data_IF_817970065165
#
_entry.id   IF_817970065165
#
_cell.length_a   1.000
_cell.length_b   1.000
_cell.length_c   1.000
_cell.angle_alpha   90.00
_cell.angle_beta   90.00
_cell.angle_gamma   90.00
#
_symmetry.space_group_name_H-M   'P 1'
#
loop_
_entity.id
_entity.type
_entity.pdbx_description
1 polymer ?
#
# COMPACT_ATOMS: atom_id res chain seq x y z
N UNK A 1 3.29 35.33 32.38
CA UNK A 1 1.79 35.86 32.17
C UNK A 1 1.63 36.37 30.86
N UNK A 2 2.36 37.11 30.50
CA UNK A 2 2.01 37.23 29.32
C UNK A 2 2.52 36.58 27.99
N UNK A 3 3.44 35.74 28.11
CA UNK A 3 3.47 34.47 26.98
C UNK A 3 2.58 33.33 27.30
N UNK A 4 2.05 33.00 28.74
CA UNK A 4 0.93 32.24 28.58
C UNK A 4 -0.58 32.82 27.78
N UNK A 5 -1.01 34.12 28.29
CA UNK A 5 -2.12 35.07 27.15
C UNK A 5 -1.87 34.68 26.22
N UNK A 6 -0.54 35.40 25.54
CA UNK A 6 -0.57 35.00 23.94
C UNK A 6 -0.67 33.41 23.35
N UNK A 7 -0.15 32.35 24.38
CA UNK A 7 -0.27 31.12 23.59
C UNK A 7 -1.49 30.78 23.57
N UNK A 8 -2.60 31.22 24.74
CA UNK A 8 -3.74 30.48 24.69
C UNK A 8 -4.73 31.11 23.68
N UNK A 9 -4.13 32.56 23.25
CA UNK A 9 -4.57 33.47 21.96
C UNK A 9 -4.34 32.61 20.77
N UNK A 10 -3.30 32.40 20.85
CA UNK A 10 -3.30 31.41 19.54
C UNK A 10 -3.16 30.25 19.49
N UNK A 11 -3.75 29.23 20.85
CA UNK A 11 -4.87 28.08 20.77
C UNK A 11 -6.41 27.99 20.79
N UNK A 12 -6.53 29.21 20.38
CA UNK A 12 -8.19 29.46 20.62
C UNK A 12 -7.96 29.82 18.76
N UNK A 13 -6.86 30.02 17.84
CA UNK A 13 -7.64 30.74 16.99
C UNK A 13 -7.40 30.20 16.14
N UNK A 14 -8.04 29.39 15.07
CA UNK A 14 -8.75 28.26 14.42
C UNK A 14 -7.52 29.13 13.11
N UNK A 15 -7.22 29.85 12.61
CA UNK A 15 -6.30 30.70 11.09
C UNK A 15 -4.64 30.17 11.31
N UNK A 16 -4.64 29.58 12.57
CA UNK A 16 -3.35 29.22 13.06
C UNK A 16 -3.04 27.88 12.38
N UNK A 17 -4.60 27.20 12.67
CA UNK A 17 -3.99 25.44 12.94
C UNK A 17 -4.14 25.49 11.11
N UNK A 18 -5.29 25.99 10.19
CA UNK A 18 -5.36 25.83 9.37
C UNK A 18 -4.11 25.89 8.77
N UNK A 19 -3.25 27.52 8.83
CA UNK A 19 -2.45 27.56 8.07
C UNK A 19 -0.90 26.60 8.44
N UNK A 20 -1.50 25.14 9.28
CA UNK A 20 -0.41 24.46 9.52
C UNK A 20 -1.02 22.85 8.86
N UNK A 21 -2.01 23.31 8.32
CA UNK A 21 -3.13 22.04 7.59
C UNK A 21 -3.37 21.28 8.65
N UNK A 22 -3.28 21.68 10.05
CA UNK A 22 -4.20 21.14 11.33
C UNK A 22 -5.61 21.29 11.38
N UNK A 23 -6.23 20.30 11.30
CA UNK A 23 -8.12 20.58 11.34
C UNK A 23 -8.68 21.01 12.87
N UNK A 24 -9.18 22.02 12.61
CA UNK A 24 -10.00 22.63 13.90
C UNK A 24 -10.76 21.94 14.66
N UNK A 25 -10.74 21.46 15.54
CA UNK A 25 -11.29 21.19 17.11
C UNK A 25 -12.61 22.06 17.61
N UNK A 26 -13.69 22.64 17.43
CA UNK A 26 -14.55 23.60 18.38
C UNK A 26 -14.79 22.55 19.58
N UNK A 27 -15.26 24.15 20.43
CA UNK A 27 -15.42 23.32 21.84
C UNK A 27 -16.23 22.31 22.46
N UNK A 28 -17.29 22.39 21.51
CA UNK A 28 -18.37 21.62 21.86
C UNK A 28 -17.39 19.66 21.47
N UNK A 29 -16.73 19.96 20.43
CA UNK A 29 -15.76 18.73 19.73
C UNK A 29 -14.27 18.57 20.54
N UNK A 30 -13.60 19.24 21.72
CA UNK A 30 -12.88 18.89 22.42
C UNK A 30 -13.06 17.91 23.32
N UNK A 31 -11.90 16.95 23.64
CA UNK A 31 -11.90 15.68 24.72
C UNK A 31 -11.96 15.69 25.60
N UNK A 32 -11.62 16.72 26.17
CA UNK A 32 -11.91 17.31 27.80
C UNK A 32 -13.88 17.39 27.72
N UNK A 33 -14.30 17.71 26.66
CA UNK A 33 -15.88 18.54 26.80
C UNK A 33 -17.01 17.14 26.60
N UNK A 34 -16.00 16.08 25.43
CA UNK A 34 -16.88 15.20 25.34
C UNK A 34 -16.60 13.89 26.66
N UNK A 35 -15.44 13.79 27.11
CA UNK A 35 -15.43 12.92 28.61
C UNK A 35 -16.26 13.60 29.46
N UNK A 36 -16.41 14.97 29.50
CA UNK A 36 -16.84 15.62 30.97
C UNK A 36 -18.65 15.37 30.76
N UNK A 37 -18.88 15.17 29.39
CA UNK A 37 -20.41 15.13 29.08
C UNK A 37 -21.26 13.53 28.94
N UNK A 38 -19.55 12.71 28.52
CA UNK A 38 -20.16 11.40 28.59
C UNK A 38 -20.65 10.56 29.40
N UNK A 39 -20.62 11.04 31.01
CA UNK A 39 -20.86 10.77 32.07
C UNK A 39 -22.38 11.28 32.22
N UNK A 40 -23.30 12.12 31.57
CA UNK A 40 -24.16 12.51 32.28
C UNK A 40 -25.53 11.43 31.87
N UNK A 41 -26.48 11.43 32.10
CA UNK A 41 -27.76 10.86 32.54
C UNK A 41 -28.41 11.34 31.21
N UNK A 42 -29.10 10.27 30.74
CA UNK A 42 -30.06 10.82 29.20
C UNK A 42 -31.10 12.03 29.34
N UNK A 43 -31.01 13.11 28.98
CA UNK A 43 -31.81 14.34 29.02
C UNK A 43 -31.33 15.64 29.77
N UNK A 44 -30.55 14.81 30.14
CA UNK A 44 -29.25 16.97 30.49
C UNK A 44 -29.09 17.74 29.96
N UNK A 45 -29.01 18.71 30.46
CA UNK A 45 -28.50 19.45 29.37
C UNK A 45 -27.09 20.06 29.46
N UNK A 46 -27.23 19.96 27.87
CA UNK A 46 -25.21 20.29 27.25
C UNK A 46 -25.12 21.25 27.53
N UNK A 47 -23.86 21.83 27.99
CA UNK A 47 -23.33 23.08 28.01
C UNK A 47 -23.60 24.21 27.04
N UNK A 48 -23.52 23.53 25.71
CA UNK A 48 -23.51 24.54 24.70
C UNK A 48 -25.07 24.35 23.91
N UNK A 49 -26.36 23.97 25.00
CA UNK A 49 -27.44 24.27 24.62
C UNK A 49 -28.08 22.38 24.04
N UNK A 50 -29.58 22.50 24.46
CA UNK A 50 -29.53 21.10 23.80
C UNK A 50 -29.97 19.87 24.98
N UNK A 51 -30.18 18.69 24.87
CA UNK A 51 -29.97 17.72 25.61
C UNK A 51 -29.17 16.69 25.20
N UNK A 52 -28.94 15.90 26.33
CA UNK A 52 -28.14 14.74 26.53
C UNK A 52 -28.36 13.50 25.83
N UNK A 53 -28.18 13.12 24.44
CA UNK A 53 -29.19 11.84 24.35
C UNK A 53 -28.44 10.47 23.87
N UNK A 54 -27.45 10.66 24.88
CA UNK A 54 -26.42 9.19 24.43
C UNK A 54 -25.06 9.59 24.23
N UNK A 55 -24.03 8.82 24.50
CA UNK A 55 -22.60 8.59 23.62
C UNK A 55 -22.59 9.08 22.46
N UNK A 56 -23.17 7.83 21.66
CA UNK A 56 -22.87 7.92 20.49
C UNK A 56 -23.48 8.89 19.74
N UNK A 57 -24.62 9.30 19.98
CA UNK A 57 -25.01 10.71 19.32
C UNK A 57 -24.56 12.02 19.33
N UNK A 58 -23.60 12.26 21.00
CA UNK A 58 -22.59 13.10 21.45
C UNK A 58 -21.54 13.11 20.32
N UNK A 59 -21.23 11.91 20.21
CA UNK A 59 -19.68 11.79 19.36
C UNK A 59 -20.08 12.48 17.82
N UNK A 60 -21.46 11.76 17.54
CA UNK A 60 -21.87 12.34 15.76
C UNK A 60 -21.99 13.92 15.92
N UNK A 61 -22.39 14.43 17.18
CA UNK A 61 -22.53 15.91 17.30
C UNK A 61 -21.05 16.56 17.06
N UNK A 62 -20.04 15.87 17.58
CA UNK A 62 -19.07 16.38 17.02
C UNK A 62 -18.15 16.44 16.07
N UNK A 63 -18.47 14.83 15.67
CA UNK A 63 -17.97 15.39 14.17
C UNK A 63 -19.38 15.94 13.45
N UNK A 64 -20.00 16.32 13.24
CA UNK A 64 -20.75 17.56 12.66
C UNK A 64 -19.96 18.97 12.85
N UNK A 65 -19.66 18.91 14.04
CA UNK A 65 -19.35 20.52 14.81
C UNK A 65 -18.10 20.50 13.60
N UNK A 66 -16.74 19.34 13.98
CA UNK A 66 -15.62 19.22 13.22
C UNK A 66 -15.81 19.09 11.78
N UNK A 67 -16.44 18.89 11.07
CA UNK A 67 -16.83 18.79 9.84
C UNK A 67 -17.42 20.07 9.01
N UNK A 68 -18.42 21.08 10.08
CA UNK A 68 -18.55 22.37 9.30
C UNK A 68 -17.70 23.19 9.58
N UNK A 69 -16.91 23.21 10.43
CA UNK A 69 -15.34 23.86 10.58
C UNK A 69 -14.38 23.52 9.27
N UNK A 70 -14.17 22.40 8.94
CA UNK A 70 -13.27 22.17 8.21
C UNK A 70 -13.70 21.40 7.06
N UNK A 71 -13.43 21.83 5.80
CA UNK A 71 -14.18 21.56 4.44
C UNK A 71 -13.29 20.53 4.10
N UNK A 72 -12.40 19.95 3.96
CA UNK A 72 -11.87 19.03 3.81
C UNK A 72 -11.99 17.52 4.70
N UNK A 73 -12.58 17.92 5.92
CA UNK A 73 -13.35 16.89 6.58
C UNK A 73 -14.93 16.63 6.18
N UNK A 74 -15.87 16.93 5.11
CA UNK A 74 -16.89 17.06 5.22
C UNK A 74 -17.47 15.62 4.57
N UNK A 75 -17.88 15.09 5.34
CA UNK A 75 -18.68 13.54 4.87
C UNK A 75 -17.14 12.56 5.59
N UNK A 76 -16.16 13.00 5.32
CA UNK A 76 -15.08 12.03 6.08
C UNK A 76 -15.66 11.10 7.45
N UNK A 77 -16.24 11.91 8.30
CA UNK A 77 -16.10 11.53 9.48
C UNK A 77 -17.37 10.38 9.97
N UNK A 78 -17.12 9.24 10.12
CA UNK A 78 -17.36 8.31 10.61
C UNK A 78 -19.02 8.14 11.05
N UNK A 79 -20.18 8.70 11.35
CA UNK A 79 -21.30 8.62 12.14
C UNK A 79 -21.31 6.90 12.63
N UNK A 80 -21.61 7.27 14.05
CA UNK A 80 -21.90 5.88 15.02
C UNK A 80 -22.42 5.44 15.53
N UNK A 81 -23.96 6.62 15.83
CA UNK A 81 -25.42 6.64 16.33
C UNK A 81 -25.95 5.32 15.33
N UNK A 82 -25.74 4.98 14.33
CA UNK A 82 -26.79 4.23 13.32
C UNK A 82 -26.23 2.70 13.50
N UNK A 83 -24.94 2.59 14.74
CA UNK A 83 -24.92 0.89 15.05
C UNK A 83 -25.25 0.91 16.36
N UNK A 84 -25.80 -0.35 16.08
CA UNK A 84 -26.16 -0.83 17.90
C UNK A 84 -24.78 -1.01 18.66
N UNK A 85 -24.29 -0.07 19.09
CA UNK A 85 -23.16 -0.05 19.87
C UNK A 85 -23.93 0.37 21.55
N UNK A 86 -23.53 -0.39 22.36
CA UNK A 86 -23.31 -0.55 23.60
C UNK A 86 -23.12 1.12 24.51
N UNK A 87 -23.66 1.50 25.25
CA UNK A 87 -23.47 3.09 25.59
C UNK A 87 -22.09 2.75 26.55
N UNK A 88 -22.48 1.97 27.33
CA UNK A 88 -21.22 1.42 28.40
C UNK A 88 -20.07 0.74 27.69
N UNK A 89 -20.43 0.46 26.35
CA UNK A 89 -18.85 0.17 25.83
C UNK A 89 -18.40 1.81 25.24
N UNK A 90 -18.60 2.68 24.82
CA UNK A 90 -18.83 3.56 24.12
C UNK A 90 -17.50 4.32 25.26
N UNK A 91 -18.09 4.63 26.91
CA UNK A 91 -18.06 5.38 27.81
C UNK A 91 -16.80 4.54 28.19
N UNK A 92 -16.76 2.91 28.67
CA UNK A 92 -14.99 2.89 28.79
C UNK A 92 -14.47 2.90 27.73
N UNK A 93 -14.85 2.95 26.29
CA UNK A 93 -13.72 3.84 25.84
C UNK A 93 -13.66 4.99 25.36
N UNK A 94 -14.14 6.13 25.88
CA UNK A 94 -13.68 7.48 26.36
C UNK A 94 -12.89 7.46 27.59
N UNK A 95 -12.88 6.00 28.23
CA UNK A 95 -12.12 6.45 29.90
C UNK A 95 -10.57 6.05 29.45
N UNK A 96 -10.48 5.14 28.85
CA UNK A 96 -9.69 4.16 27.98
C UNK A 96 -9.03 5.12 27.39
N UNK A 97 -9.01 5.79 26.52
CA UNK A 97 -8.26 6.73 26.25
C UNK A 97 -8.39 8.28 26.62
N UNK A 98 -8.51 8.73 27.18
CA UNK A 98 -8.85 9.55 28.46
C UNK A 98 -7.69 9.02 29.17
N UNK A 99 -7.38 7.78 29.81
CA UNK A 99 -6.19 7.55 30.83
C UNK A 99 -4.97 7.23 29.94
N UNK A 100 -4.67 7.38 28.76
CA UNK A 100 -3.73 7.02 28.06
C UNK A 100 -2.72 8.44 27.45
N UNK A 101 -1.72 8.54 27.71
CA UNK A 101 -1.14 9.74 27.62
C UNK A 101 -0.21 10.08 26.15
N UNK A 102 -0.94 10.41 25.39
CA UNK A 102 -0.59 10.95 23.67
C UNK A 102 0.62 11.69 24.02
N UNK A 103 0.85 12.74 25.07
CA UNK A 103 2.22 13.96 24.40
C UNK A 103 3.13 13.55 25.19
N UNK A 104 2.81 12.41 26.09
CA UNK A 104 4.40 11.99 26.74
C UNK A 104 4.39 10.61 26.65
N UNK A 105 4.48 9.57 25.34
CA UNK A 105 4.43 8.25 25.57
C UNK A 105 5.96 7.95 26.57
N UNK A 106 5.70 6.71 26.86
CA UNK A 106 6.75 5.95 27.78
C UNK A 106 6.48 4.72 26.71
N UNK A 107 7.87 3.79 26.52
CA UNK A 107 8.15 2.57 26.27
C UNK A 107 8.71 2.03 26.87
N UNK A 108 8.63 0.37 27.89
CA UNK A 108 9.25 0.71 28.92
C UNK A 108 9.61 1.09 29.92
N UNK A 109 9.31 2.49 30.15
CA UNK A 109 9.29 3.55 31.09
C UNK A 109 10.17 4.61 30.97
N UNK A 110 11.10 4.12 29.41
CA UNK A 110 11.55 5.23 28.67
C UNK A 110 10.67 6.10 28.07
N UNK A 111 10.83 7.74 28.38
CA UNK A 111 10.30 8.41 27.40
C UNK A 111 10.29 7.96 26.12
N UNK A 112 9.92 8.38 24.64
CA UNK A 112 9.63 7.90 23.82
C UNK A 112 9.34 9.56 23.10
N UNK A 113 10.84 9.73 22.32
CA UNK A 113 10.73 11.32 21.63
C UNK A 113 10.43 11.28 20.14
N UNK A 114 8.54 10.98 20.06
CA UNK A 114 8.23 11.12 18.79
C UNK A 114 6.68 12.09 19.18
N UNK A 115 6.80 13.01 18.26
CA UNK A 115 5.46 14.15 17.84
C UNK A 115 3.97 13.87 17.96
N UNK A 116 3.13 14.40 18.76
CA UNK A 116 2.29 13.94 19.03
C UNK A 116 1.33 13.19 17.29
N UNK A 117 1.62 13.86 16.22
CA UNK A 117 1.53 13.78 15.04
C UNK A 117 1.84 12.25 14.55
N UNK A 118 2.92 12.12 15.03
CA UNK A 118 3.66 10.87 14.68
C UNK A 118 2.85 9.32 15.39
N UNK A 119 2.89 10.12 16.84
CA UNK A 119 2.21 9.17 17.58
C UNK A 119 0.35 8.90 17.23
N UNK A 120 0.19 9.46 16.97
CA UNK A 120 -1.48 9.52 16.65
C UNK A 120 -1.76 8.98 15.11
N UNK A 121 -0.67 8.94 14.17
CA UNK A 121 -0.27 8.57 12.89
C UNK A 121 -0.31 6.93 13.16
N UNK A 122 0.75 6.51 14.20
CA UNK A 122 1.23 5.08 14.82
C UNK A 122 -0.14 4.52 15.01
N UNK A 123 -0.39 4.82 15.69
CA UNK A 123 -1.70 4.24 16.48
C UNK A 123 -2.89 3.92 15.66
N UNK A 124 -3.47 4.95 14.14
CA UNK A 124 -3.81 5.02 13.50
C UNK A 124 -3.78 3.68 12.56
N UNK A 125 -2.39 3.60 11.94
CA UNK A 125 -1.80 2.60 11.52
C UNK A 125 -2.13 1.19 11.80
N UNK A 126 -1.93 1.07 13.27
CA UNK A 126 -1.69 -0.18 14.47
C UNK A 126 -3.81 -0.51 13.84
N UNK A 127 -4.57 0.69 13.99
CA UNK A 127 -6.12 -0.02 13.91
C UNK A 127 -6.47 -0.15 12.60
N UNK A 128 -6.11 0.66 11.19
CA UNK A 128 -6.33 0.06 9.96
C UNK A 128 -5.24 -1.16 10.06
N UNK A 129 -4.52 -1.78 10.12
CA UNK A 129 -3.89 -3.17 10.36
C UNK A 129 -4.86 -4.18 11.23
N UNK A 130 -5.70 -3.56 12.27
CA UNK A 130 -6.42 -4.65 12.73
C UNK A 130 -7.67 -4.47 11.97
N UNK A 131 -8.34 -3.88 11.39
CA UNK A 131 -9.41 -3.90 10.67
C UNK A 131 -9.10 -4.46 9.52
N UNK A 132 -8.39 -4.21 8.48
CA UNK A 132 -7.58 -5.32 7.72
C UNK A 132 -7.79 -6.85 7.96
N UNK A 133 -7.00 -6.92 9.21
CA UNK A 133 -7.02 -8.68 9.36
C UNK A 133 -8.74 -9.18 9.81
N UNK A 134 -9.32 -8.08 10.15
CA UNK A 134 -10.64 -8.61 10.87
C UNK A 134 -11.47 -8.65 9.21
N UNK A 135 -11.46 -7.84 8.80
CA UNK A 135 -12.57 -8.26 7.23
C UNK A 135 -12.09 -9.30 6.68
N UNK A 136 -10.82 -9.67 7.03
CA UNK A 136 -10.55 -11.42 6.18
C UNK A 136 -9.83 -11.30 4.60
N UNK A 137 -10.29 -12.39 3.71
CA UNK A 137 -10.27 -12.61 2.59
C UNK A 137 -10.85 -11.44 1.83
N UNK A 138 -11.83 -10.46 1.98
CA UNK A 138 -12.25 -9.49 1.25
C UNK A 138 -11.55 -8.52 1.81
N UNK A 139 -11.54 -7.83 2.93
CA UNK A 139 -10.97 -6.47 3.31
C UNK A 139 -9.42 -6.52 2.62
N UNK A 140 -8.84 -7.49 3.20
CA UNK A 140 -7.18 -7.67 2.98
C UNK A 140 -6.51 -7.18 1.34
N UNK A 141 -7.45 -6.78 0.43
CA UNK A 141 -6.83 -6.34 -0.28
C UNK A 141 -6.88 -4.81 -0.69
N UNK A 142 -6.93 -3.99 0.73
CA UNK A 142 -6.50 -2.74 0.77
C UNK A 142 -5.48 -2.24 1.35
N UNK A 143 -4.62 -3.41 1.54
CA UNK A 143 -3.69 -2.93 2.86
C UNK A 143 -2.38 -3.47 2.36
N UNK A 144 -1.47 -2.54 1.45
CA UNK A 144 0.01 -3.27 0.89
C UNK A 144 1.20 -3.10 2.11
N UNK A 145 1.45 -4.20 2.26
CA UNK A 145 2.58 -4.32 3.64
C UNK A 145 3.34 -3.19 3.64
N UNK A 146 3.86 -2.50 4.38
CA UNK A 146 5.00 -1.54 4.79
C UNK A 146 6.01 -1.81 4.47
N UNK A 147 6.68 -2.90 4.46
CA UNK A 147 8.07 -2.76 3.62
C UNK A 147 8.31 -2.90 1.78
N UNK A 148 6.66 -3.86 1.08
CA UNK A 148 6.61 -3.11 -0.21
C UNK A 148 6.55 -2.10 -0.59
N UNK A 149 5.64 -0.90 0.34
CA UNK A 149 5.70 0.45 0.26
C UNK A 149 7.00 0.99 0.37
N UNK A 150 7.16 0.96 1.39
CA UNK A 150 8.81 1.34 1.32
C UNK A 150 9.53 1.18 0.48
N UNK A 151 10.04 -0.19 -0.01
CA UNK A 151 10.29 -0.30 -1.72
C UNK A 151 10.10 0.13 -2.57
N UNK A 152 8.75 0.87 -3.11
CA UNK A 152 8.23 1.38 -3.94
C UNK A 152 8.91 2.61 -4.12
N UNK A 153 8.61 3.62 -2.98
CA UNK A 153 8.72 4.90 -2.27
C UNK A 153 9.84 5.23 -2.42
N UNK A 154 11.26 4.60 -2.24
CA UNK A 154 12.49 4.38 -1.90
C UNK A 154 13.01 4.37 -3.26
N UNK A 155 12.88 3.50 -4.53
CA UNK A 155 12.99 3.11 -5.64
C UNK A 155 12.68 4.34 -6.44
N UNK A 156 11.40 5.31 -6.54
CA UNK A 156 11.05 6.23 -7.09
C UNK A 156 11.42 7.34 -6.89
N UNK A 157 11.89 7.54 -5.32
CA UNK A 157 12.28 8.57 -4.83
C UNK A 157 11.64 9.97 -5.12
N UNK A 158 10.21 10.40 -5.04
CA UNK A 158 9.34 10.96 -5.10
C UNK A 158 9.63 12.51 -3.99
N UNK A 159 10.51 13.16 -4.55
CA UNK A 159 10.94 14.23 -3.67
C UNK A 159 10.04 15.51 -3.65
N UNK A 160 9.44 15.88 -5.15
CA UNK A 160 8.73 16.68 -5.03
C UNK A 160 7.84 16.59 -6.81
N UNK A 161 6.44 17.42 -6.94
CA UNK A 161 5.67 17.04 -7.73
C UNK A 161 4.80 16.54 -7.42
N UNK A 162 3.68 16.05 -8.55
CA UNK A 162 2.78 15.12 -8.50
C UNK A 162 2.65 13.66 -7.77
N UNK A 163 2.01 13.37 -7.02
CA UNK A 163 2.11 11.85 -6.68
C UNK A 163 0.51 11.40 -6.47
N UNK A 164 0.03 10.51 -7.03
CA UNK A 164 -0.95 9.91 -7.96
C UNK A 164 -0.85 8.35 -7.40
N UNK A 165 -2.09 7.84 -6.75
CA UNK A 165 -2.47 6.74 -6.80
C UNK A 165 -3.79 6.20 -7.36
N UNK A 166 -4.41 5.64 -8.18
CA UNK A 166 -5.37 5.64 -8.57
C UNK A 166 -6.64 4.41 -7.75
N UNK A 167 -5.87 3.24 -6.72
CA UNK A 167 -6.10 2.38 -5.90
C UNK A 167 -5.55 2.74 -4.36
N UNK A 168 -5.77 3.94 -4.38
CA UNK A 168 -4.62 3.90 -3.06
C UNK A 168 -4.90 3.24 -1.59
N UNK A 169 -6.61 2.92 -2.02
CA UNK A 169 -6.67 2.23 -0.20
C UNK A 169 -6.54 3.04 0.94
N UNK A 170 -6.38 2.62 2.23
CA UNK A 170 -6.01 3.75 3.39
C UNK A 170 -5.00 4.59 2.96
N UNK A 171 -4.25 4.88 1.70
CA UNK A 171 -3.16 6.02 2.07
C UNK A 171 -2.00 6.00 1.92
N UNK A 172 -1.98 4.51 2.19
CA UNK A 172 -0.16 3.92 2.58
C UNK A 172 0.99 4.60 1.97
N UNK A 173 0.94 4.56 0.41
CA UNK A 173 2.03 5.12 -0.26
C UNK A 173 1.86 6.22 0.11
N UNK A 174 0.73 7.65 0.24
CA UNK A 174 1.10 8.97 0.66
C UNK A 174 1.97 9.15 1.82
N UNK A 175 1.81 8.31 2.98
CA UNK A 175 2.15 8.51 4.19
C UNK A 175 3.90 7.79 4.06
N UNK A 176 3.97 7.03 3.34
CA UNK A 176 5.19 6.47 3.21
C UNK A 176 5.88 7.67 2.23
N UNK A 177 5.44 8.42 1.80
CA UNK A 177 5.92 9.71 0.38
C UNK A 177 6.18 10.45 1.66
N UNK A 178 5.47 10.87 2.71
CA UNK A 178 5.68 11.93 3.72
C UNK A 178 7.13 11.40 4.13
N UNK A 179 6.99 10.31 5.05
CA UNK A 179 8.15 10.09 5.81
C UNK A 179 9.77 9.71 5.01
N UNK A 180 9.81 9.36 3.95
CA UNK A 180 10.45 9.53 2.49
C UNK A 180 11.55 11.16 2.74
N UNK A 181 10.12 11.65 2.27
CA UNK A 181 10.75 12.96 1.86
C UNK A 181 11.23 13.43 3.90
N UNK A 182 10.66 13.57 4.71
CA UNK A 182 10.64 13.82 6.02
C UNK A 182 12.47 13.15 6.52
N UNK A 183 13.18 11.82 6.44
CA UNK A 183 13.93 11.27 6.68
C UNK A 183 14.97 11.61 5.39
N UNK A 184 15.00 12.29 4.15
CA UNK A 184 15.57 13.03 3.61
C UNK A 184 15.92 14.40 3.76
N UNK A 185 15.25 15.25 4.46
CA UNK A 185 15.22 16.62 5.21
C UNK A 185 14.18 17.53 4.16
N UNK A 186 13.63 16.40 3.01
CA UNK A 186 12.88 17.55 2.06
C UNK A 186 11.66 17.82 2.79
N UNK A 187 10.46 18.79 1.52
CA UNK A 187 9.54 19.48 2.85
C UNK A 187 8.58 18.84 1.24
N UNK A 188 7.49 18.16 2.68
CA UNK A 188 6.41 17.59 2.32
C UNK A 188 5.31 18.37 1.26
N UNK A 189 5.65 19.72 1.42
CA UNK A 189 4.72 21.22 0.84
C UNK A 189 5.06 21.15 -0.89
N UNK A 190 6.51 20.59 -1.08
CA UNK A 190 6.58 20.49 -2.70
C UNK A 190 6.05 19.26 -3.23
N UNK A 191 5.45 18.51 -2.68
CA UNK A 191 4.22 17.34 -3.18
C UNK A 191 2.87 17.66 -3.39
N UNK A 192 2.22 17.19 -4.32
CA UNK A 192 0.60 17.24 -4.43
C UNK A 192 0.75 16.10 -4.45
N UNK A 193 -0.32 15.68 -3.74
CA UNK A 193 -0.74 14.05 -3.33
C UNK A 193 -2.32 13.92 -4.07
N UNK A 194 -2.36 13.10 -5.33
CA UNK A 194 -3.85 12.43 -5.71
C UNK A 194 -3.80 11.49 -5.64
N UNK A 195 -5.04 11.04 -5.08
CA UNK A 195 -5.94 9.29 -5.22
C UNK A 195 -7.34 9.31 -5.12
N UNK A 196 -7.56 8.14 -6.15
CA UNK A 196 -8.97 7.89 -5.74
C UNK A 196 -9.11 6.58 -5.11
N UNK A 197 -10.13 5.87 -5.18
CA UNK A 197 -11.00 4.85 -4.23
C UNK A 197 -12.16 4.72 -4.62
N UNK A 198 -12.53 2.94 -4.98
CA UNK A 198 -13.76 2.88 -5.09
C UNK A 198 -14.63 2.55 -3.80
N UNK A 199 -14.11 1.71 -2.78
CA UNK A 199 -14.72 1.72 -1.84
C UNK A 199 -15.05 3.15 -0.69
N UNK A 200 -16.14 3.49 -0.45
CA UNK A 200 -16.25 4.54 0.74
C UNK A 200 -16.19 4.73 1.92
N UNK A 201 -16.21 3.56 2.91
CA UNK A 201 -15.48 3.41 4.00
C UNK A 201 -13.70 3.54 3.52
N UNK A 202 -12.82 2.95 2.81
CA UNK A 202 -11.81 3.21 2.80
C UNK A 202 -11.16 4.31 2.27
N UNK A 203 -12.50 5.32 1.33
CA UNK A 203 -11.60 6.54 0.93
C UNK A 203 -11.69 7.37 2.18
N UNK A 204 -12.52 7.48 3.06
CA UNK A 204 -12.96 7.99 4.09
C UNK A 204 -11.77 7.50 5.14
N UNK A 205 -11.11 6.24 5.06
CA UNK A 205 -9.75 6.07 6.30
C UNK A 205 -8.99 6.57 5.46
N UNK A 206 -8.55 6.96 4.31
CA UNK A 206 -7.89 7.47 3.74
C UNK A 206 -7.74 9.15 3.87
N UNK A 207 -8.48 9.62 3.60
CA UNK A 207 -8.89 10.77 3.90
C UNK A 207 -8.20 11.34 5.38
N UNK A 208 -9.15 10.46 6.11
CA UNK A 208 -8.34 10.45 7.88
C UNK A 208 -7.15 10.38 8.17
N UNK A 209 -6.91 9.48 7.09
CA UNK A 209 -5.09 9.32 7.42
C UNK A 209 -4.03 10.28 7.27
N UNK A 210 -4.54 11.33 6.12
CA UNK A 210 -3.80 12.21 5.50
C UNK A 210 -4.15 13.40 7.27
N UNK A 211 -5.83 13.82 6.92
CA UNK A 211 -5.39 14.95 8.25
C UNK A 211 -4.88 14.81 9.47
N UNK A 212 -5.03 13.61 9.95
CA UNK A 212 -4.15 13.43 11.35
C UNK A 212 -2.93 13.80 10.99
N UNK A 213 -2.34 13.42 9.79
CA UNK A 213 -0.52 13.62 9.66
C UNK A 213 -0.74 15.27 9.44
N UNK A 214 -1.80 16.35 8.69
CA UNK A 214 -1.49 17.44 8.52
C UNK A 214 -1.03 17.09 6.34
N UNK A 215 -1.22 16.12 6.00
CA UNK A 215 -1.05 16.05 4.68
C UNK A 215 -2.03 16.54 4.11
N UNK A 216 -1.86 17.22 3.20
CA UNK A 216 -2.77 18.24 1.82
C UNK A 216 -3.46 16.92 0.65
N UNK A 217 -3.78 16.70 0.25
CA UNK A 217 -4.81 15.60 -0.84
C UNK A 217 -5.78 16.31 -1.47
N UNK A 218 -6.05 15.68 -2.70
CA UNK A 218 -7.39 15.65 -3.37
C UNK A 218 -7.44 14.38 -3.68
N UNK A 219 -8.37 13.94 -3.21
CA UNK A 219 -8.73 12.54 -3.74
C UNK A 219 -10.36 12.34 -4.43
N UNK A 220 -10.73 13.56 -5.04
CA UNK A 220 -11.95 13.83 -5.95
C UNK A 220 -13.11 14.09 -4.63
N UNK A 221 -14.18 14.28 -5.77
CA UNK A 221 -15.32 15.01 -4.88
C UNK A 221 -16.17 13.70 -3.85
N UNK A 222 -15.35 12.33 -4.43
CA UNK A 222 -16.32 11.28 -3.94
C UNK A 222 -15.48 10.03 -4.19
N UNK A 223 -15.49 9.22 -3.34
CA UNK A 223 -15.34 7.74 -3.88
C UNK A 223 -15.65 7.43 -5.25
N UNK A 224 -14.90 7.18 -5.78
CA UNK A 224 -15.07 6.39 -7.70
C UNK A 224 -14.34 5.28 -8.49
N UNK A 225 -15.02 4.51 -9.24
CA UNK A 225 -14.45 3.94 -9.74
C UNK A 225 -13.40 4.54 -11.03
N UNK A 226 -11.85 4.56 -10.66
CA UNK A 226 -10.95 4.64 -11.52
C UNK A 226 -11.12 4.16 -13.14
N UNK A 227 -11.83 3.71 -13.66
CA UNK A 227 -11.97 3.10 -14.86
C UNK A 227 -13.35 4.31 -15.50
N UNK A 228 -14.15 3.97 -14.56
CA UNK A 228 -15.68 4.54 -15.40
C UNK A 228 -15.70 6.15 -14.51
N UNK A 229 -15.41 5.86 -13.96
CA UNK A 229 -15.78 7.49 -13.41
C UNK A 229 -14.41 8.03 -12.69
N UNK A 230 -13.47 8.61 -13.61
CA UNK A 230 -11.66 9.09 -13.23
C UNK A 230 -12.38 10.71 -13.33
N UNK A 231 -11.64 10.88 -11.67
CA UNK A 231 -12.08 12.10 -10.92
C UNK A 231 -11.14 13.01 -11.61
N UNK A 232 -9.72 12.65 -11.80
CA UNK A 232 -8.57 12.89 -12.33
C UNK A 232 -7.77 13.04 -13.77
N UNK A 233 -8.98 12.90 -14.85
CA UNK A 233 -8.34 12.55 -15.91
C UNK A 233 -7.55 12.99 -16.65
N UNK A 234 -7.61 14.55 -16.46
CA UNK A 234 -6.92 15.82 -17.31
C UNK A 234 -5.45 15.53 -16.27
N UNK A 235 -5.55 15.30 -15.46
CA UNK A 235 -3.93 15.71 -14.67
C UNK A 235 -3.23 15.11 -15.11
N UNK A 236 -1.82 15.63 -15.45
CA UNK A 236 -0.70 14.33 -15.18
C UNK A 236 0.17 14.60 -14.22
N UNK A 237 0.87 13.62 -13.94
CA UNK A 237 1.13 13.05 -12.37
C UNK A 237 2.79 12.21 -12.89
N UNK A 238 3.60 13.26 -12.05
CA UNK A 238 5.45 13.11 -11.87
C UNK A 238 5.33 11.33 -11.44
N UNK A 239 5.20 11.16 -10.37
CA UNK A 239 4.76 9.71 -9.43
C UNK A 239 3.44 9.56 -9.68
N UNK A 240 3.68 7.93 -10.28
CA UNK A 240 2.32 6.95 -9.51
C UNK A 240 2.49 5.23 -9.12
N UNK A 241 1.72 5.05 -7.73
CA UNK A 241 2.11 4.22 -7.16
C UNK A 241 0.89 3.33 -6.96
N UNK A 242 0.91 2.58 -7.38
CA UNK A 242 -0.54 1.62 -6.79
C UNK A 242 -0.73 0.15 -6.80
N UNK A 243 -1.02 -0.53 -5.83
CA UNK A 243 -0.93 -1.81 -5.96
C UNK A 243 -2.55 -2.34 -5.79
N UNK A 244 -2.98 -2.11 -6.90
CA UNK A 244 -4.50 -2.28 -7.27
C UNK A 244 -5.12 -3.87 -7.03
N UNK A 245 -6.46 -4.02 -6.98
CA UNK A 245 -6.58 -5.49 -6.56
C UNK A 245 -6.21 -6.57 -8.22
N UNK A 246 -5.51 -7.68 -7.73
CA UNK A 246 -4.74 -8.49 -8.70
C UNK A 246 -6.11 -9.01 -9.21
N UNK A 247 -6.01 -8.95 -10.30
CA UNK A 247 -6.81 -10.03 -11.53
C UNK A 247 -8.33 -9.37 -11.48
N UNK A 248 -9.07 -8.72 -11.05
CA UNK A 248 -9.83 -8.07 -11.42
C UNK A 248 -10.73 -8.22 -12.10
N UNK A 249 -11.77 -9.58 -12.47
CA UNK A 249 -12.83 -9.63 -13.42
C UNK A 249 -13.90 -8.58 -14.02
N UNK A 250 -14.55 -8.21 -12.89
CA UNK A 250 -15.83 -7.47 -13.10
C UNK A 250 -15.28 -5.52 -13.22
N UNK A 251 -14.01 -5.68 -13.76
CA UNK A 251 -14.35 -4.07 -14.20
C UNK A 251 -14.51 -3.26 -15.10
N UNK A 252 -15.00 -3.84 -16.45
CA UNK A 252 -15.08 -3.69 -17.78
C UNK A 252 -16.65 -2.54 -18.14
N UNK A 253 -16.84 -2.04 -18.46
CA UNK A 253 -18.15 -1.84 -19.03
C UNK A 253 -17.94 -0.96 -20.53
N UNK A 254 -18.99 -1.00 -21.05
CA UNK A 254 -18.94 -1.26 -22.90
C UNK A 254 -18.62 0.74 -23.27
N UNK A 255 -18.61 1.07 -21.87
CA UNK A 255 -18.20 2.85 -21.98
C UNK A 255 -16.91 3.11 -22.31
N UNK A 256 -16.33 1.91 -22.17
CA UNK A 256 -14.51 1.87 -21.96
C UNK A 256 -13.89 0.74 -22.93
N UNK A 257 -14.59 1.27 -23.76
CA UNK A 257 -14.30 -0.03 -25.27
C UNK A 257 -13.31 1.25 -26.21
N UNK A 258 -13.67 2.56 -26.84
CA UNK A 258 -12.74 3.24 -27.01
C UNK A 258 -12.35 4.80 -26.31
N UNK A 259 -11.66 3.96 -25.11
CA UNK A 259 -11.40 4.76 -24.05
C UNK A 259 -9.64 5.47 -24.57
N UNK A 260 -9.56 6.83 -24.39
CA UNK A 260 -8.59 6.73 -25.01
C UNK A 260 -6.98 6.57 -24.33
N UNK A 261 -7.38 5.70 -23.08
CA UNK A 261 -6.11 5.18 -22.40
C UNK A 261 -5.22 3.88 -22.89
N UNK A 262 -6.47 3.49 -23.26
CA UNK A 262 -6.24 2.01 -24.21
C UNK A 262 -5.30 2.52 -25.36
N UNK A 263 -4.08 3.14 -25.12
CA UNK A 263 -3.27 3.90 -26.46
C UNK A 263 -2.52 2.25 -26.47
N UNK A 264 -1.93 0.99 -25.99
CA UNK A 264 -1.16 0.00 -26.49
C UNK A 264 -2.04 -1.45 -26.69
N UNK A 265 -3.37 -0.84 -26.82
CA UNK A 265 -4.55 -2.23 -27.35
C UNK A 265 -5.39 -2.07 -26.10
N UNK A 266 -6.60 -2.69 -26.51
CA UNK A 266 -8.06 -2.63 -25.58
C UNK A 266 -7.64 -4.07 -24.42
N UNK A 267 -7.72 -4.00 -23.38
CA UNK A 267 -7.05 -4.66 -22.02
C UNK A 267 -8.54 -5.58 -22.23
N UNK A 268 -8.14 -7.03 -21.82
CA UNK A 268 -9.04 -7.85 -21.47
C UNK A 268 -10.23 -7.83 -20.75
N UNK A 269 -11.42 -7.92 -20.86
CA UNK A 269 -12.35 -7.66 -20.39
C UNK A 269 -12.85 -8.44 -18.62
N UNK A 270 -12.02 -9.38 -19.27
CA UNK A 270 -11.81 -10.49 -17.54
C UNK A 270 -10.94 -10.59 -16.98
N UNK A 271 -10.03 -9.71 -17.11
CA UNK A 271 -8.89 -9.26 -16.20
C UNK A 271 -8.26 -7.71 -16.61
N UNK A 272 -8.22 -7.11 -15.61
CA UNK A 272 -7.64 -5.48 -15.28
C UNK A 272 -6.39 -5.14 -15.13
N UNK A 273 -5.74 -5.95 -15.14
CA UNK A 273 -3.92 -5.78 -15.05
C UNK A 273 -3.41 -4.59 -15.71
N UNK A 274 -3.64 -5.01 -17.02
CA UNK A 274 -3.19 -4.28 -18.62
C UNK A 274 -4.14 -2.85 -18.59
N UNK A 275 -5.39 -2.72 -17.92
CA UNK A 275 -6.17 -1.65 -17.44
C UNK A 275 -5.63 -0.95 -16.82
N UNK A 276 -5.16 -1.26 -15.68
CA UNK A 276 -4.22 -0.27 -14.36
C UNK A 276 -3.04 0.05 -14.94
N UNK A 277 -2.19 -1.14 -15.55
CA UNK A 277 -0.90 -0.48 -16.52
C UNK A 277 -0.73 0.70 -17.17
N UNK A 278 -2.08 0.78 -18.34
CA UNK A 278 -2.67 1.68 -19.41
C UNK A 278 -3.26 3.16 -18.69
N UNK A 279 -3.76 2.74 -18.04
CA UNK A 279 -4.47 4.21 -16.73
C UNK A 279 -3.27 4.54 -16.25
N UNK A 280 -2.61 4.17 -15.54
CA UNK A 280 -1.26 4.69 -14.78
C UNK A 280 -0.41 5.89 -16.13
N UNK A 281 -0.25 4.72 -16.95
CA UNK A 281 0.58 5.28 -17.98
C UNK A 281 0.07 6.09 -19.15
N UNK A 282 -1.41 6.46 -18.90
CA UNK A 282 -1.59 8.06 -19.36
C UNK A 282 -2.08 9.07 -18.78
N UNK A 283 -1.94 9.23 -17.32
CA UNK A 283 -1.63 9.99 -16.49
C UNK A 283 -0.21 10.61 -16.18
N UNK A 284 0.65 9.88 -16.83
CA UNK A 284 2.20 9.79 -16.27
C UNK A 284 2.41 11.07 -17.24
N UNK A 285 3.04 12.50 -16.59
CA UNK A 285 3.57 13.67 -17.24
C UNK A 285 4.93 13.00 -17.91
N UNK A 286 5.60 14.19 -19.16
CA UNK A 286 6.31 13.72 -19.69
C UNK A 286 7.92 13.16 -19.54
N UNK A 287 7.81 13.20 -18.24
CA UNK A 287 9.23 13.19 -17.11
C UNK A 287 8.73 11.91 -16.18
N UNK A 288 7.67 11.56 -16.14
CA UNK A 288 6.33 10.74 -15.23
C UNK A 288 7.30 9.40 -15.06
N UNK A 289 7.32 8.74 -13.69
CA UNK A 289 7.57 7.92 -13.30
C UNK A 289 6.80 7.15 -12.66
N UNK A 290 6.32 5.62 -12.83
CA UNK A 290 5.74 4.94 -12.30
C UNK A 290 5.84 3.26 -11.50
N UNK A 291 5.14 3.23 -10.54
CA UNK A 291 5.85 1.70 -10.07
C UNK A 291 4.13 1.32 -9.89
N UNK A 292 4.22 -0.42 -10.39
CA UNK A 292 2.82 -0.63 -10.28
C UNK A 292 2.96 -2.21 -9.98
N UNK A 293 2.50 -2.46 -8.79
CA UNK A 293 2.19 -3.84 -8.17
C UNK A 293 1.27 -4.79 -8.83
N UNK A 294 1.97 -5.98 -9.43
CA UNK A 294 0.93 -6.85 -10.24
C UNK A 294 1.01 -8.64 -10.02
N UNK A 295 -0.34 -9.34 -9.80
CA UNK A 295 1.08 -10.95 -10.15
C UNK A 295 1.64 -11.37 -10.75
N UNK A 296 2.67 -11.98 -10.92
CA UNK A 296 3.26 -12.49 -11.86
C UNK A 296 3.16 -12.92 -13.34
N UNK A 297 2.39 -13.28 -13.38
CA UNK A 297 1.11 -13.60 -14.33
C UNK A 297 1.09 -12.55 -15.87
N UNK A 298 0.90 -11.25 -15.21
CA UNK A 298 1.14 -10.15 -16.22
C UNK A 298 2.49 -9.96 -16.88
N UNK A 299 3.85 -10.65 -15.95
CA UNK A 299 5.19 -10.76 -17.07
C UNK A 299 5.16 -11.71 -18.29
N UNK A 300 4.17 -12.65 -17.92
CA UNK A 300 4.80 -13.84 -19.11
C UNK A 300 3.28 -14.15 -19.96
N UNK A 301 1.80 -13.78 -19.18
CA UNK A 301 0.86 -13.84 -20.11
C UNK A 301 0.76 -13.86 -21.37
N UNK A 302 0.09 -14.45 -22.42
CA UNK A 302 -0.12 -13.94 -23.50
C UNK A 302 -1.55 -14.23 -23.94
N UNK A 303 -2.53 -14.55 -22.88
CA UNK A 303 -4.18 -14.72 -23.26
C UNK A 303 -4.14 -13.54 -23.43
N UNK A 304 -5.75 -13.53 -24.27
CA UNK A 304 -6.29 -12.32 -24.12
C UNK A 304 -5.70 -11.27 -24.71
N UNK A 305 -4.80 -10.76 -25.10
CA UNK A 305 -4.07 -9.47 -25.94
C UNK A 305 -3.09 -8.92 -25.22
N UNK A 306 -3.02 -9.38 -23.97
CA UNK A 306 -1.82 -9.32 -23.23
C UNK A 306 -0.38 -9.03 -23.27
N UNK A 307 -0.10 -10.29 -23.82
CA UNK A 307 1.11 -10.14 -24.77
C UNK A 307 1.25 -9.26 -25.78
N UNK A 308 0.43 -9.00 -26.50
CA UNK A 308 0.26 -7.89 -27.48
C UNK A 308 0.63 -6.87 -27.09
N UNK A 309 0.07 -6.14 -25.69
CA UNK A 309 -0.16 -5.17 -25.34
C UNK A 309 1.62 -5.10 -24.28
N UNK A 310 1.66 -5.90 -23.78
CA UNK A 310 3.06 -5.88 -22.63
C UNK A 310 4.04 -5.36 -24.66
N UNK A 311 4.24 -6.01 -25.26
CA UNK A 311 4.86 -6.11 -26.60
C UNK A 311 4.70 -4.83 -26.78
N UNK A 312 3.90 -3.91 -27.07
CA UNK A 312 3.66 -2.36 -27.56
C UNK A 312 3.96 -1.76 -26.12
N UNK A 313 3.91 -1.53 -25.19
CA UNK A 313 4.35 -0.86 -24.10
C UNK A 313 6.22 -0.91 -23.91
N UNK A 314 6.39 -2.56 -23.86
CA UNK A 314 8.05 -2.72 -24.41
C UNK A 314 9.00 -1.57 -25.74
N UNK A 315 7.78 -2.17 -26.87
CA UNK A 315 8.50 -1.60 -27.98
C UNK A 315 8.59 0.16 -27.80
N UNK A 316 7.61 0.75 -26.91
CA UNK A 316 7.82 2.48 -26.70
C UNK A 316 8.51 2.52 -25.81
N UNK A 317 9.59 1.93 -25.40
CA UNK A 317 10.85 2.35 -24.59
C UNK A 317 10.29 2.78 -22.72
N UNK A 318 9.01 2.01 -22.31
CA UNK A 318 8.70 2.78 -21.24
C UNK A 318 9.10 1.87 -19.86
N UNK A 319 9.08 0.73 -20.13
CA UNK A 319 9.78 -0.60 -19.04
C UNK A 319 10.95 -0.31 -18.68
N UNK A 320 11.41 0.50 -17.42
CA UNK A 320 12.65 0.66 -16.46
C UNK A 320 13.34 -0.30 -15.76
N UNK A 321 12.45 -0.92 -14.82
CA UNK A 321 12.99 -1.79 -14.41
C UNK A 321 11.74 -2.70 -14.14
N UNK A 322 12.20 -4.59 -13.87
CA UNK A 322 11.31 -5.35 -13.31
C UNK A 322 11.37 -6.26 -12.20
N UNK A 323 10.90 -5.78 -10.95
CA UNK A 323 11.21 -6.86 -9.93
C UNK A 323 10.57 -7.86 -9.78
N UNK A 324 10.99 -9.11 -9.51
CA UNK A 324 10.29 -10.53 -9.13
C UNK A 324 10.16 -10.61 -7.54
N UNK A 325 9.02 -10.26 -6.95
CA UNK A 325 9.14 -10.26 -5.32
C UNK A 325 8.99 -11.87 -4.60
N UNK A 326 9.36 -11.88 -3.79
CA UNK A 326 9.40 -13.36 -2.94
C UNK A 326 7.81 -13.27 -2.68
N UNK A 327 7.47 -14.32 -2.56
CA UNK A 327 6.15 -14.92 -1.72
C UNK A 327 5.89 -14.95 -0.94
N UNK A 328 5.16 -14.81 0.15
CA UNK A 328 4.42 -14.48 1.21
C UNK A 328 4.12 -13.46 2.01
N UNK A 329 4.53 -11.96 1.08
CA UNK A 329 4.57 -10.75 1.54
C UNK A 329 3.18 -10.36 1.96
N UNK A 330 2.19 -10.97 1.50
CA UNK A 330 1.06 -10.43 1.68
C UNK A 330 0.40 -11.44 3.07
N UNK A 331 -0.53 -10.55 3.65
CA UNK A 331 -1.15 -11.47 4.55
C UNK A 331 -2.47 -12.04 4.06
N UNK A 332 -2.78 -11.69 2.93
CA UNK A 332 -4.31 -12.35 2.34
C UNK A 332 -4.15 -13.24 1.10
N UNK A 333 -2.65 -13.41 0.61
CA UNK A 333 -2.71 -14.18 -0.56
C UNK A 333 -1.03 -14.18 -0.78
N UNK A 334 -0.68 -15.45 -1.05
CA UNK A 334 0.68 -16.48 -1.00
C UNK A 334 0.93 -16.24 -2.32
N UNK A 335 0.02 -15.65 -3.57
CA UNK A 335 0.42 -15.43 -4.61
C UNK A 335 1.91 -14.53 -4.89
N UNK A 336 2.71 -15.12 -5.88
CA UNK A 336 3.94 -14.15 -6.08
C UNK A 336 3.60 -12.69 -6.56
N UNK A 337 4.41 -11.48 -6.56
CA UNK A 337 4.04 -10.49 -6.97
C UNK A 337 5.20 -9.76 -7.63
N UNK A 338 5.22 -9.15 -8.67
CA UNK A 338 6.23 -8.31 -9.44
C UNK A 338 5.95 -6.68 -9.07
N UNK A 339 6.85 -5.94 -9.31
CA UNK A 339 6.87 -4.77 -9.50
C UNK A 339 7.14 -4.01 -10.89
N UNK A 340 6.13 -3.88 -11.76
CA UNK A 340 6.80 -2.62 -13.12
C UNK A 340 7.06 -1.28 -12.48
N UNK A 341 8.37 -1.18 -12.97
CA UNK A 341 8.78 0.59 -13.34
C UNK A 341 8.86 0.72 -14.41
N UNK A 342 7.81 2.29 -14.77
CA UNK A 342 8.08 2.39 -16.21
C UNK A 342 8.85 3.83 -15.63
N UNK A 343 8.78 4.48 -16.84
CA UNK A 343 9.53 5.90 -16.53
C UNK A 343 9.43 6.27 -18.40
N UNK A 344 8.44 7.78 -18.28
CA UNK A 344 8.74 8.16 -19.37
C UNK A 344 9.90 9.05 -20.40
N UNK A 345 10.76 9.19 -19.43
CA UNK A 345 11.70 10.07 -19.46
C UNK A 345 13.17 9.17 -19.18
N UNK A 346 13.25 7.71 -19.81
CA UNK A 346 14.48 6.94 -18.93
C UNK A 346 15.60 7.69 -19.63
N UNK A 347 16.26 6.63 -18.49
CA UNK A 347 18.56 7.68 -18.78
C UNK A 347 19.02 6.72 -19.89
N UNK A 348 18.72 5.28 -19.65
CA UNK A 348 18.88 4.17 -20.60
C UNK A 348 18.15 3.71 -21.27
N UNK A 349 18.01 4.42 -22.61
CA UNK A 349 16.75 4.24 -23.42
C UNK A 349 17.70 2.92 -24.04
N UNK A 350 16.57 1.78 -24.68
CA UNK A 350 16.53 0.35 -24.92
C UNK A 350 17.12 -0.73 -24.09
N UNK A 351 17.27 -0.33 -22.72
CA UNK A 351 17.71 -1.21 -22.07
C UNK A 351 16.30 -1.38 -20.83
N UNK A 352 16.19 -2.36 -20.51
CA UNK A 352 15.65 -2.47 -19.10
C UNK A 352 16.25 -3.41 -17.82
N UNK A 353 16.11 -2.99 -16.39
CA UNK A 353 16.82 -3.61 -15.66
C UNK A 353 15.91 -4.67 -14.84
N UNK A 354 16.30 -5.99 -14.76
CA UNK A 354 15.98 -7.12 -14.58
C UNK A 354 16.01 -7.51 -12.70
N UNK A 355 15.65 -7.64 -11.26
CA UNK A 355 15.90 -7.81 -10.54
C UNK A 355 14.76 -8.86 -9.81
N UNK A 356 15.95 -10.26 -9.69
CA UNK A 356 14.90 -11.09 -9.21
C UNK A 356 15.45 -10.72 -7.46
N UNK A 357 14.98 -10.41 -6.62
CA UNK A 357 14.07 -10.22 -5.32
C UNK A 357 13.47 -11.95 -4.71
N UNK A 358 13.37 -12.57 -5.30
CA UNK A 358 12.69 -13.36 -5.02
C UNK A 358 12.99 -14.64 -4.05
N UNK A 359 14.27 -13.74 -3.75
CA UNK A 359 14.99 -15.03 -2.50
C UNK A 359 15.35 -14.27 -1.11
N UNK A 360 15.51 -12.78 -1.33
CA UNK A 360 15.85 -11.66 -0.37
C UNK A 360 14.62 -11.27 0.84
N UNK A 361 14.79 -11.19 1.72
CA UNK A 361 14.11 -11.07 2.95
C UNK A 361 14.09 -12.11 3.90
N UNK A 362 13.21 -11.96 5.15
CA UNK A 362 13.54 -13.08 6.18
C UNK A 362 11.68 -13.65 6.54
N UNK A 363 12.18 -14.02 7.04
CA UNK A 363 10.37 -14.77 7.30
C UNK A 363 10.06 -14.11 9.50
N UNK A 364 9.18 -13.31 9.13
CA UNK A 364 9.43 -12.38 9.98
C UNK A 364 8.05 -13.72 11.27
N UNK A 365 7.20 -14.65 10.88
CA UNK A 365 6.22 -15.40 11.32
C UNK A 365 6.10 -17.24 10.71
N UNK A 366 5.34 -17.30 10.92
CA UNK A 366 5.71 -18.95 10.08
C UNK A 366 5.21 -19.11 8.45
N UNK A 367 4.14 -17.93 8.40
CA UNK A 367 3.12 -17.45 7.23
C UNK A 367 3.75 -16.71 6.27
N UNK A 368 4.58 -15.62 6.79
CA UNK A 368 4.58 -13.87 6.61
C UNK A 368 6.10 -13.84 5.99
N UNK A 369 6.55 -13.59 4.78
CA UNK A 369 7.78 -12.83 4.99
C UNK A 369 7.67 -11.16 5.07
N UNK A 370 8.87 -10.59 5.16
CA UNK A 370 9.33 -9.22 5.56
C UNK A 370 11.01 -8.77 4.65
N UNK A 371 11.11 -7.66 4.66
CA UNK A 371 12.33 -6.75 4.42
C UNK A 371 12.77 -6.10 5.43
N UNK A 372 14.55 -6.06 5.36
CA UNK A 372 14.69 -5.70 6.02
C UNK A 372 14.89 -4.18 5.55
N UNK A 373 15.63 -2.55 5.94
CA UNK A 373 15.66 -1.95 5.84
C UNK A 373 17.14 -1.94 4.49
N UNK A 374 18.37 -2.64 4.47
CA UNK A 374 18.94 -3.30 4.04
C UNK A 374 18.68 -3.97 2.92
N UNK A 375 17.38 -4.68 3.24
CA UNK A 375 17.00 -5.56 1.46
C UNK A 375 16.11 -4.83 0.53
N UNK A 376 16.09 -3.86 1.27
CA UNK A 376 15.32 -2.25 0.43
C UNK A 376 16.34 -1.58 -0.19
N UNK A 377 17.02 -1.10 0.64
CA UNK A 377 18.22 -0.25 0.19
C UNK A 377 19.10 -1.54 -1.32
N UNK A 378 19.43 -2.46 -0.74
CA UNK A 378 19.93 -3.02 -2.19
C UNK A 378 18.91 -2.93 -3.19
N UNK A 379 18.04 -3.68 -3.41
CA UNK A 379 16.77 -3.56 -4.27
C UNK A 379 16.92 -1.86 -5.04
N UNK A 380 16.55 -0.94 -4.26
CA UNK A 380 16.48 0.61 -4.83
C UNK A 380 17.61 0.89 -4.82
N UNK A 381 19.25 0.81 -4.61
CA UNK A 381 20.50 1.24 -4.75
C UNK A 381 20.96 0.58 -6.17
N UNK A 382 20.51 -0.85 -5.98
CA UNK A 382 20.71 -1.29 -7.59
C UNK A 382 19.96 -1.32 -8.57
N UNK A 383 18.89 -0.34 -8.73
CA UNK A 383 18.22 0.81 -9.63
C UNK A 383 19.26 1.44 -9.82
N UNK A 384 19.04 2.56 -9.09
CA UNK A 384 19.86 3.92 -9.09
C UNK A 384 20.96 4.09 -9.12
N UNK A 385 21.98 3.15 -8.86
CA UNK A 385 23.46 2.91 -9.71
C UNK A 385 23.40 2.35 -11.24
N UNK A 386 22.13 1.80 -11.55
CA UNK A 386 21.85 1.30 -12.96
C UNK A 386 21.70 2.98 -13.70
N UNK A 387 20.61 3.53 -13.28
CA UNK A 387 20.16 4.58 -13.42
C UNK A 387 21.37 5.55 -13.89
N UNK A 388 22.30 6.10 -12.56
CA UNK A 388 23.33 6.55 -12.89
C UNK A 388 24.79 6.06 -13.83
N UNK A 389 24.72 4.85 -14.27
CA UNK A 389 25.31 4.52 -14.90
C UNK A 389 27.00 4.46 -14.18
N UNK A 390 26.71 4.28 -12.93
CA UNK A 390 27.81 4.43 -12.31
C UNK A 390 27.96 3.30 -10.64
N UNK A 391 28.78 2.43 -10.70
CA UNK A 391 28.73 1.35 -9.95
C UNK A 391 27.98 0.02 -9.55
N UNK A 392 27.36 0.12 -11.32
CA UNK A 392 26.43 -1.23 -11.45
C UNK A 392 27.07 -1.96 -12.41
N UNK A 393 27.33 -2.92 -11.64
CA UNK A 393 27.03 -4.74 -12.50
C UNK A 393 25.97 -5.52 -12.88
N UNK A 394 26.01 -6.55 -13.98
CA UNK A 394 25.52 -7.45 -13.40
C UNK A 394 25.65 -8.61 -12.24
N UNK A 395 24.80 -8.90 -11.53
CA UNK A 395 24.90 -9.87 -11.05
C UNK A 395 24.27 -11.39 -11.13
N UNK A 396 24.60 -12.55 -10.97
CA UNK A 396 24.07 -13.85 -11.57
C UNK A 396 23.25 -14.14 -10.26
N UNK A 397 22.22 -14.37 -10.86
CA UNK A 397 20.57 -14.55 -9.87
C UNK A 397 20.09 -13.34 -9.09
N UNK A 398 20.59 -12.51 -9.17
CA UNK A 398 20.02 -11.18 -8.95
C UNK A 398 19.59 -10.45 -9.59
N UNK A 399 20.74 -9.52 -10.35
CA UNK A 399 20.25 -8.48 -11.15
C UNK A 399 21.01 -8.69 -13.15
N UNK A 400 20.19 -8.23 -13.62
CA UNK A 400 21.03 -7.75 -14.95
C UNK A 400 20.22 -6.62 -16.26
N UNK A 401 20.91 -6.12 -16.81
CA UNK A 401 20.68 -5.36 -17.70
C UNK A 401 20.38 -5.76 -19.19
N UNK A 402 18.77 -5.81 -19.35
CA UNK A 402 19.45 -6.08 -20.73
C UNK A 402 18.20 -5.33 -21.76
N UNK A 403 18.94 -6.13 -23.15
CA UNK A 403 18.59 -4.83 -24.25
C UNK A 403 17.27 -5.32 -24.92
N UNK A 404 16.82 -4.08 -25.76
CA UNK A 404 14.91 -4.67 -26.26
C UNK A 404 14.98 -5.31 -27.15
N UNK A 405 16.51 -6.19 -27.55
CA UNK A 405 16.20 -6.98 -28.90
C UNK A 405 16.82 -8.49 -27.92
N UNK A 406 17.44 -8.19 -26.60
CA UNK A 406 17.21 -9.65 -25.65
C UNK A 406 16.38 -10.06 -25.49
N UNK A 407 15.31 -9.00 -24.62
CA UNK A 407 13.56 -9.28 -24.97
C UNK A 407 13.03 -9.80 -25.37
N UNK A 408 13.00 -9.18 -27.03
CA UNK A 408 12.27 -9.73 -28.34
C UNK A 408 12.73 -11.10 -28.46
N UNK A 409 13.79 -11.57 -28.23
CA UNK A 409 14.43 -13.07 -28.51
C UNK A 409 13.84 -13.74 -27.60
N UNK A 410 13.42 -12.99 -25.90
CA UNK A 410 12.87 -13.67 -25.16
C UNK A 410 10.84 -13.81 -25.33
N UNK A 411 10.61 -13.28 -26.39
CA UNK A 411 9.37 -13.57 -26.51
C UNK A 411 8.26 -12.37 -25.91
N UNK A 412 9.06 -11.23 -25.57
CA UNK A 412 9.10 -9.98 -24.69
C UNK A 412 8.13 -10.54 -23.62
N UNK A 413 8.75 -11.48 -23.26
CA UNK A 413 8.65 -12.05 -21.22
C UNK A 413 9.44 -11.25 -20.48
N UNK A 414 8.82 -11.02 -19.09
CA UNK A 414 9.99 -9.58 -18.40
C UNK A 414 9.76 -10.49 -17.28
N UNK A 415 9.97 -11.87 -17.07
CA UNK A 415 10.64 -12.53 -15.78
C UNK A 415 11.94 -13.06 -15.73
N UNK A 416 12.13 -11.84 -14.25
CA UNK A 416 13.71 -11.36 -13.99
C UNK A 416 14.34 -12.77 -14.42
N UNK A 417 13.73 -13.66 -13.78
CA UNK A 417 14.44 -15.12 -13.86
C UNK A 417 15.08 -15.67 -14.67
N UNK A 418 14.54 -15.03 -15.83
CA UNK A 418 15.06 -15.64 -17.31
C UNK A 418 16.33 -15.10 -18.15
N UNK A 419 16.39 -13.28 -17.11
CA UNK A 419 17.63 -12.83 -17.50
C UNK A 419 19.14 -13.08 -16.72
N UNK A 420 18.83 -12.73 -15.30
CA UNK A 420 19.83 -13.02 -14.49
C UNK A 420 20.45 -14.37 -14.29
N UNK A 421 20.22 -16.07 -14.76
CA UNK A 421 20.65 -16.88 -15.32
C UNK A 421 20.94 -17.15 -13.49
N UNK A 422 21.49 -18.25 -13.06
CA UNK A 422 21.88 -18.73 -11.67
C UNK A 422 22.77 -18.52 -11.59
N UNK A 423 22.83 -18.63 -9.96
CA UNK A 423 24.18 -18.76 -8.96
C UNK A 423 25.48 -19.17 -9.89
N UNK A 424 26.13 -19.07 -9.74
CA UNK A 424 27.94 -20.29 -9.66
C UNK A 424 27.50 -21.16 -8.80
N UNK A 425 26.97 -22.49 -8.61
CA UNK A 425 26.97 -23.28 -7.77
C UNK A 425 28.50 -23.86 -6.92
N UNK A 426 28.65 -23.44 -6.19
CA UNK A 426 30.29 -23.98 -6.07
C UNK A 426 30.08 -25.33 -6.35
N UNK A 427 31.07 -26.03 -6.78
CA UNK A 427 31.08 -27.42 -7.65
C UNK A 427 31.48 -28.03 -5.66
N UNK A 428 30.70 -28.51 -5.09
CA UNK A 428 30.91 -29.70 -4.15
C UNK A 428 31.84 -30.59 -4.77
N UNK A 429 32.16 -31.14 -5.50
CA UNK A 429 33.66 -32.12 -5.73
C UNK A 429 32.42 -33.01 -6.26
N UNK A 430 31.01 -33.58 -6.05
CA UNK A 430 30.32 -34.94 -6.25
C UNK A 430 29.64 -34.73 -7.47
N UNK A 431 30.63 -36.34 -8.19
CA UNK A 431 29.74 -35.69 -9.74
C UNK A 431 28.54 -36.61 -9.69
N UNK A 432 28.28 -35.74 -10.61
CA UNK A 432 26.67 -35.20 -11.00
C UNK A 432 25.98 -37.09 -11.51
N UNK A 433 26.95 -38.07 -11.46
CA UNK A 433 26.14 -40.14 -11.38
C UNK A 433 26.55 -39.97 -9.56
N UNK A 434 27.24 -39.72 -9.09
CA UNK A 434 26.75 -40.32 -7.27
C UNK A 434 25.78 -39.71 -6.91
N UNK A 435 25.62 -38.13 -7.24
CA UNK A 435 24.60 -37.46 -6.85
C UNK A 435 23.20 -37.95 -7.21
N UNK A 436 23.36 -38.14 -8.25
CA UNK A 436 21.88 -38.49 -9.00
C UNK A 436 21.56 -40.09 -8.14
N UNK A 437 22.61 -41.15 -7.84
CA UNK A 437 22.51 -42.15 -7.22
C UNK A 437 21.84 -41.90 -5.97
N UNK A 438 22.85 -41.01 -4.89
CA UNK A 438 22.00 -41.01 -3.88
C UNK A 438 20.75 -40.15 -3.53
N UNK A 439 20.75 -39.50 -4.71
CA UNK A 439 18.85 -38.42 -4.76
C UNK A 439 17.79 -39.39 -4.95
N UNK A 440 18.32 -40.82 -6.31
CA UNK A 440 17.35 -41.44 -6.23
C UNK A 440 16.97 -42.46 -5.33
N UNK A 441 17.95 -42.72 -4.31
CA UNK A 441 18.08 -43.78 -3.19
C UNK A 441 17.06 -43.12 -2.27
N UNK A 442 17.51 -41.68 -2.04
CA UNK A 442 16.51 -41.09 -1.11
C UNK A 442 15.14 -40.80 -1.21
N UNK A 443 14.99 -40.38 -2.77
CA UNK A 443 13.10 -40.42 -3.63
C UNK A 443 12.72 -42.02 -3.26
N UNK A 444 13.64 -42.57 -3.25
CA UNK A 444 12.99 -44.28 -3.14
C UNK A 444 12.04 -44.78 -1.85
N UNK A 445 13.12 -44.00 -0.48
CA UNK A 445 12.86 -44.41 0.59
C UNK A 445 11.91 -43.57 0.99
N UNK A 446 11.95 -42.00 0.71
CA UNK A 446 10.32 -41.29 0.92
C UNK A 446 8.98 -41.53 0.01
N UNK A 447 9.33 -42.47 -0.83
CA UNK A 447 8.25 -43.54 -1.56
C UNK A 447 7.21 -44.40 -0.92
N UNK A 448 8.94 -44.99 -0.17
CA UNK A 448 8.06 -46.19 0.55
C UNK A 448 7.65 -45.55 2.32
N UNK A 449 8.18 -44.50 2.46
CA UNK A 449 7.73 -44.10 3.76
C UNK A 449 6.40 -43.57 3.79
N UNK A 450 6.06 -42.55 2.48
CA UNK A 450 5.14 -42.01 2.03
C UNK A 450 3.90 -43.47 1.79
N UNK A 451 4.12 -44.33 1.32
CA UNK A 451 3.26 -45.34 1.46
C UNK A 451 2.48 -46.23 2.66
N UNK A 452 3.50 -46.42 3.50
CA UNK A 452 3.46 -46.72 4.68
C UNK A 452 2.73 -46.04 5.60
N UNK A 453 3.02 -44.70 5.40
CA UNK A 453 2.10 -43.18 6.39
C UNK A 453 0.77 -43.41 5.50
N UNK A 454 0.75 -43.72 4.45
CA UNK A 454 -0.95 -43.66 3.78
C UNK A 454 -1.63 -45.06 4.24
N UNK A 455 -1.08 -45.71 4.68
CA UNK A 455 -1.98 -47.12 4.84
C UNK A 455 -1.76 -46.92 6.49
N UNK A 456 -1.03 -46.12 7.42
CA UNK A 456 -1.22 -45.82 8.47
C UNK A 456 -2.64 -45.44 8.69
N UNK A 457 -3.26 -44.01 7.91
CA UNK A 457 -4.00 -42.98 7.75
C UNK A 457 -5.21 -44.08 7.51
N UNK A 458 -5.09 -44.86 6.27
CA UNK A 458 -6.35 -45.46 6.02
C UNK A 458 -6.64 -45.76 7.35
N UNK A 459 -5.77 -46.92 7.83
CA UNK A 459 -6.22 -48.20 8.89
C UNK A 459 -6.91 -47.08 10.21
N UNK A 460 -5.98 -45.86 10.36
CA UNK A 460 -7.00 -45.12 11.55
C UNK A 460 -8.25 -44.16 10.96
N UNK A 461 -8.44 -44.06 10.00
CA UNK A 461 -9.56 -43.94 9.30
C UNK A 461 -10.76 -44.92 9.83
N UNK A 462 -9.98 -45.60 9.20
CA UNK A 462 -11.16 -47.23 8.91
C UNK A 462 -11.60 -47.54 10.61
N UNK A 463 -10.50 -46.80 11.16
CA UNK A 463 -10.84 -47.83 13.08
C UNK A 463 -11.50 -46.43 13.79
N UNK A 464 -11.79 -45.10 12.56
CA UNK A 464 -13.16 -44.19 13.20
C UNK A 464 -14.27 -44.44 12.37
N UNK A 465 -14.47 -44.86 11.84
CA UNK A 465 -15.72 -45.74 11.17
C UNK A 465 -15.53 -44.76 9.75
N UNK A 466 -14.53 -43.92 9.06
CA UNK A 466 -14.89 -43.54 7.64
C UNK A 466 -13.90 -44.30 6.45
N UNK A 467 -14.60 -44.39 5.85
CA UNK A 467 -13.74 -45.24 4.65
C UNK A 467 -13.36 -44.80 3.66
#
# INVERSE_FOLDING_TARGET
EEYQEALTVELENRDYYTADNVFWVPQQARWDEIKAVSILNIGAELPWGGKFSGVAKLIDDAFDAIEKDNEKLKGVLQRISGYAVNEDTLRGLIILFSDTNFTRPTYNGEPVHLGAKDILGHVYEYFLGRFAQAEGKRGGQYFTPKSIVSLIVEMLEPYSGRVYDPAMGSGGFFVQTERFITAHQGNINNVSIYGQEFNPTTWKLAAMNMAIRGIDYDFGKHNADSFTQPQHIDKKMDFIMANPPFNISDWWSESLADDPRWAYGTPPKGNANFAWLQHMIYHLSPNGKMALLLANGSMSSQTNNEGEIRKAIINADLVECMVALPGQLFTNTQIPACIWFLNRNKKRKGEVLFIDARQIGYMKDRVLRDFTADDIAKIADTLHAWQKSDGYEDQAAFCKSATLEEIKDNDFVLTPGRYVGTAEQEDDGVPFAEKMQNLTALLKEQFAKSAELEAEIKKNLGGLGYE
#
